data_IF_901351829388
#
_entry.id   IF_901351829388
#
_cell.length_a   1.000
_cell.length_b   1.000
_cell.length_c   1.000
_cell.angle_alpha   90.00
_cell.angle_beta   90.00
_cell.angle_gamma   90.00
#
_symmetry.space_group_name_H-M   'P 1'
#
loop_
_entity.id
_entity.type
_entity.pdbx_description
1 polymer ?
#
# COMPACT_ATOMS: atom_id res chain seq x y z
N UNK A 1 9.52 -31.31 25.53
CA UNK A 1 7.87 -31.89 25.08
C UNK A 1 7.37 -30.41 24.99
N UNK A 2 6.66 -30.44 23.44
CA UNK A 2 5.75 -29.15 23.53
C UNK A 2 4.42 -29.48 23.19
N UNK A 3 4.18 -28.32 24.42
CA UNK A 3 2.54 -28.69 24.86
C UNK A 3 1.31 -27.23 24.34
N UNK A 4 0.64 -27.88 23.64
CA UNK A 4 -0.46 -26.86 22.87
C UNK A 4 -1.48 -26.54 24.07
N UNK A 5 -2.36 -25.30 24.21
CA UNK A 5 -3.40 -25.02 25.66
C UNK A 5 -3.94 -24.34 24.60
N UNK A 6 -5.79 -24.77 24.58
CA UNK A 6 -6.69 -23.26 24.34
C UNK A 6 -7.40 -23.44 25.54
N UNK A 7 -7.67 -21.79 26.15
CA UNK A 7 -8.32 -21.88 27.24
C UNK A 7 -8.31 -22.71 28.28
N UNK A 8 -7.02 -22.87 29.04
CA UNK A 8 -6.50 -23.68 29.52
C UNK A 8 -6.12 -24.93 29.70
N UNK A 9 -6.83 -25.49 28.79
CA UNK A 9 -7.09 -27.21 28.47
C UNK A 9 -5.94 -27.57 27.29
N UNK A 10 -5.06 -28.60 27.81
CA UNK A 10 -4.18 -29.06 26.47
C UNK A 10 -4.78 -29.48 25.88
N UNK A 11 -4.92 -29.37 24.50
CA UNK A 11 -4.82 -29.82 22.92
C UNK A 11 -4.16 -30.82 22.70
N UNK A 12 -3.02 -30.51 22.45
CA UNK A 12 -1.65 -31.22 21.57
C UNK A 12 -0.57 -31.42 22.67
N UNK A 13 0.03 -32.04 22.60
CA UNK A 13 1.37 -32.55 23.04
C UNK A 13 2.55 -33.32 21.52
N UNK A 14 3.23 -32.25 21.58
CA UNK A 14 4.35 -32.54 20.25
C UNK A 14 5.83 -33.03 20.68
N UNK A 15 6.76 -33.66 20.42
CA UNK A 15 8.14 -34.12 20.73
C UNK A 15 8.82 -33.03 19.69
N UNK A 16 9.83 -32.60 19.65
CA UNK A 16 10.44 -31.44 19.18
C UNK A 16 11.81 -31.86 18.22
N UNK A 17 11.31 -32.64 17.87
CA UNK A 17 11.97 -33.99 16.53
C UNK A 17 12.14 -33.02 15.16
N UNK A 18 11.80 -31.89 15.26
CA UNK A 18 11.42 -31.71 13.55
C UNK A 18 13.50 -30.61 13.40
N UNK A 19 14.01 -31.09 12.30
CA UNK A 19 14.99 -30.83 12.15
C UNK A 19 15.33 -29.51 11.78
N UNK A 20 16.24 -28.85 12.16
CA UNK A 20 16.73 -27.25 11.56
C UNK A 20 17.74 -27.00 12.00
N UNK A 21 18.46 -27.62 10.43
CA UNK A 21 19.45 -27.12 9.97
C UNK A 21 20.55 -25.96 10.93
N UNK A 22 19.80 -25.04 10.64
CA UNK A 22 20.43 -23.53 11.10
C UNK A 22 21.20 -23.85 12.81
N UNK A 23 20.36 -24.20 13.36
CA UNK A 23 20.73 -24.80 14.87
C UNK A 23 22.08 -25.28 14.84
N UNK A 24 22.35 -26.46 14.29
CA UNK A 24 23.82 -26.91 13.69
C UNK A 24 24.82 -26.17 13.65
N UNK A 25 24.29 -25.80 12.50
CA UNK A 25 25.31 -24.08 11.71
C UNK A 25 25.98 -23.21 12.49
N UNK A 26 25.09 -23.06 13.62
CA UNK A 26 25.17 -21.83 14.90
C UNK A 26 25.84 -22.40 16.02
N UNK A 27 25.97 -23.91 16.25
CA UNK A 27 26.40 -24.32 17.09
C UNK A 27 25.45 -24.30 18.15
N UNK A 28 24.27 -24.53 18.27
CA UNK A 28 23.02 -24.52 19.16
C UNK A 28 22.86 -25.69 19.17
N UNK A 29 22.46 -26.67 19.14
CA UNK A 29 22.16 -27.73 19.15
C UNK A 29 22.98 -29.22 18.06
N UNK A 30 23.23 -30.32 18.66
CA UNK A 30 24.07 -30.95 18.06
C UNK A 30 23.41 -31.84 16.69
N UNK A 31 22.51 -32.12 16.42
CA UNK A 31 22.09 -32.90 15.92
C UNK A 31 20.89 -32.05 14.75
N UNK A 32 20.61 -30.65 15.71
CA UNK A 32 19.07 -29.84 14.77
C UNK A 32 18.21 -30.20 15.02
N UNK A 33 17.59 -31.59 15.20
CA UNK A 33 16.35 -31.81 16.06
C UNK A 33 15.66 -31.65 16.66
N UNK A 34 15.25 -30.36 17.21
CA UNK A 34 15.08 -29.27 18.56
C UNK A 34 13.79 -28.49 17.72
N UNK A 35 13.37 -28.57 16.46
CA UNK A 35 12.55 -27.91 15.97
C UNK A 35 10.55 -28.54 16.40
N UNK A 36 9.48 -28.17 16.18
CA UNK A 36 8.23 -28.88 15.79
C UNK A 36 7.80 -28.23 14.93
N UNK A 37 6.70 -28.75 14.69
CA UNK A 37 5.83 -28.45 13.63
C UNK A 37 4.29 -28.84 13.50
N UNK A 38 3.33 -27.93 13.97
CA UNK A 38 2.12 -28.04 14.37
C UNK A 38 1.57 -27.96 12.88
N UNK A 39 0.28 -28.87 12.64
CA UNK A 39 -0.13 -28.44 11.03
C UNK A 39 -1.69 -28.82 12.06
N UNK A 40 -2.57 -27.55 12.14
CA UNK A 40 -3.96 -27.68 12.29
C UNK A 40 -4.25 -27.90 13.61
N UNK A 41 -3.79 -28.01 14.75
CA UNK A 41 -3.80 -28.67 15.82
C UNK A 41 -5.68 -28.08 16.59
N UNK A 42 -6.34 -27.63 15.55
CA UNK A 42 -7.47 -27.31 16.41
C UNK A 42 -9.02 -27.66 15.26
N UNK A 43 -8.40 -28.45 14.07
CA UNK A 43 -9.20 -29.04 13.43
C UNK A 43 -10.35 -28.61 13.03
N UNK A 44 -11.28 -28.99 12.01
CA UNK A 44 -12.62 -28.47 11.53
C UNK A 44 -13.05 -27.79 12.41
N UNK A 45 -13.20 -28.25 14.34
CA UNK A 45 -13.23 -26.80 15.19
C UNK A 45 -13.33 -25.59 14.78
N UNK A 46 -11.74 -25.53 14.42
CA UNK A 46 -10.83 -24.30 14.43
C UNK A 46 -10.95 -23.70 15.97
N UNK A 47 -10.33 -22.54 15.86
CA UNK A 47 -9.94 -20.98 16.81
C UNK A 47 -11.01 -20.54 16.62
N UNK A 48 -12.12 -19.90 17.78
CA UNK A 48 -13.13 -19.22 17.72
C UNK A 48 -12.63 -17.84 18.57
N UNK A 49 -13.45 -16.94 18.08
CA UNK A 49 -12.85 -15.30 18.83
C UNK A 49 -12.75 -15.49 20.72
N UNK A 50 -12.00 -14.93 21.03
CA UNK A 50 -11.79 -14.84 22.41
C UNK A 50 -11.36 -16.40 22.98
N UNK A 51 -10.53 -17.32 22.03
CA UNK A 51 -10.00 -18.37 22.55
C UNK A 51 -8.70 -17.81 23.06
N UNK A 52 -7.95 -18.16 24.20
CA UNK A 52 -6.79 -18.23 24.48
C UNK A 52 -5.79 -19.10 24.07
N UNK A 53 -4.85 -19.05 23.46
CA UNK A 53 -4.29 -19.97 23.28
C UNK A 53 -2.67 -20.07 23.82
N UNK A 54 -2.09 -20.80 24.53
CA UNK A 54 -0.61 -21.09 25.19
C UNK A 54 0.49 -22.29 24.68
N UNK A 55 1.69 -21.98 24.51
CA UNK A 55 2.56 -23.05 23.78
C UNK A 55 3.27 -23.07 25.48
N UNK A 56 3.58 -24.02 25.62
CA UNK A 56 4.77 -24.62 26.83
C UNK A 56 5.79 -25.60 25.96
N UNK A 57 6.87 -25.38 26.67
CA UNK A 57 8.06 -26.18 26.15
C UNK A 57 8.70 -26.49 27.22
N UNK A 58 7.81 -27.89 27.93
CA UNK A 58 8.11 -28.55 29.14
C UNK A 58 7.17 -27.78 29.98
N UNK A 59 7.56 -27.36 31.15
CA UNK A 59 7.23 -26.21 32.04
C UNK A 59 7.42 -25.06 31.40
N UNK A 60 8.26 -24.46 30.64
CA UNK A 60 8.63 -23.20 29.93
C UNK A 60 6.60 -22.73 29.52
N UNK A 61 6.47 -21.20 29.87
CA UNK A 61 5.79 -20.89 28.95
C UNK A 61 6.14 -20.20 27.65
N UNK A 62 5.50 -20.20 26.92
CA UNK A 62 6.19 -19.75 25.70
C UNK A 62 5.19 -18.83 24.80
N UNK A 63 5.26 -17.61 26.27
CA UNK A 63 4.51 -16.23 25.93
C UNK A 63 5.13 -15.59 25.17
N UNK A 64 3.66 -15.02 23.94
CA UNK A 64 4.49 -14.27 22.53
C UNK A 64 5.30 -15.37 21.50
N UNK A 65 5.21 -16.66 21.57
CA UNK A 65 5.91 -17.48 21.23
C UNK A 65 5.29 -17.29 19.18
N UNK A 66 6.28 -16.85 18.65
CA UNK A 66 6.05 -16.98 17.46
C UNK A 66 5.24 -17.92 16.51
N UNK A 67 4.51 -19.26 17.04
CA UNK A 67 3.91 -20.12 16.69
C UNK A 67 3.03 -20.08 16.83
N UNK A 68 2.05 -19.49 17.54
CA UNK A 68 0.62 -19.32 17.85
C UNK A 68 0.03 -18.36 17.16
N UNK A 69 -1.11 -18.22 15.67
CA UNK A 69 -1.81 -17.60 15.21
C UNK A 69 -3.19 -18.01 15.25
N UNK A 70 -3.88 -18.07 15.77
CA UNK A 70 -5.40 -17.75 15.27
C UNK A 70 -5.58 -16.17 15.53
N UNK A 71 -5.55 -15.42 14.69
CA UNK A 71 -6.63 -14.22 14.15
C UNK A 71 -6.81 -14.16 12.95
N UNK A 72 -8.16 -14.53 12.13
CA UNK A 72 -8.28 -14.37 10.69
C UNK A 72 -8.02 -13.08 10.24
N UNK A 73 -7.16 -13.51 9.40
CA UNK A 73 -5.74 -12.58 9.05
C UNK A 73 -6.49 -11.73 8.38
N UNK A 74 -6.10 -10.43 8.76
CA UNK A 74 -6.89 -8.44 8.77
C UNK A 74 -6.85 -8.64 7.39
N UNK A 75 -8.49 -8.57 6.56
CA UNK A 75 -8.97 -7.94 5.61
C UNK A 75 -8.48 -6.74 5.75
N UNK A 76 -7.64 -6.27 4.18
CA UNK A 76 -7.00 -5.02 4.02
C UNK A 76 -7.09 -4.15 3.08
N UNK A 77 -7.84 -3.25 3.11
CA UNK A 77 -8.01 -2.04 1.66
C UNK A 77 -7.17 -1.00 1.94
N UNK A 78 -5.81 -1.08 0.07
CA UNK A 78 -4.80 -0.07 0.43
C UNK A 78 -5.59 0.79 -0.73
N UNK A 79 -6.13 1.98 -0.60
CA UNK A 79 -6.32 2.52 -1.66
C UNK A 79 -4.33 3.62 -2.30
N UNK A 80 -4.20 2.80 -3.45
CA UNK A 80 -3.12 3.06 -3.79
C UNK A 80 -2.89 4.19 -4.86
N UNK A 81 -2.36 5.17 -4.04
CA UNK A 81 -2.07 6.59 -4.73
C UNK A 81 -0.77 6.62 -5.76
N UNK A 82 -0.99 6.69 -7.07
CA UNK A 82 0.39 6.81 -8.19
C UNK A 82 1.36 7.48 -7.16
N UNK A 83 1.89 7.03 -7.44
CA UNK A 83 3.70 7.61 -6.61
C UNK A 83 3.92 7.90 -5.27
N UNK A 84 2.88 7.34 -4.58
CA UNK A 84 2.98 7.91 -3.01
C UNK A 84 3.88 6.68 -2.31
N UNK A 85 4.52 6.18 -3.06
CA UNK A 85 5.23 4.74 -1.91
C UNK A 85 4.67 3.73 -2.25
N UNK A 86 3.24 3.36 -2.77
CA UNK A 86 2.80 2.15 -2.52
C UNK A 86 3.77 0.92 -2.89
N UNK A 87 4.29 0.53 -3.69
CA UNK A 87 5.74 -0.40 -4.19
C UNK A 87 5.79 -0.65 -2.86
N UNK A 88 6.38 -0.31 -1.88
CA UNK A 88 6.75 -0.39 -0.93
C UNK A 88 5.71 -0.83 0.48
N UNK A 89 4.95 -0.52 0.66
CA UNK A 89 3.25 -0.86 0.66
C UNK A 89 3.41 -2.27 0.42
N UNK A 90 2.86 -2.57 -1.17
CA UNK A 90 2.53 -3.66 -1.11
C UNK A 90 3.53 -4.61 -1.22
N UNK A 91 4.74 -4.19 -1.11
CA UNK A 91 5.86 -5.48 -0.53
C UNK A 91 5.85 -5.55 1.12
N UNK A 92 5.44 -4.89 1.66
CA UNK A 92 5.31 -5.07 3.17
C UNK A 92 4.37 -5.79 3.39
N UNK A 93 3.22 -6.26 2.49
CA UNK A 93 1.90 -6.79 2.75
C UNK A 93 1.90 -8.15 2.34
N UNK A 94 2.82 -8.17 1.07
CA UNK A 94 3.41 -9.78 0.88
C UNK A 94 4.09 -10.10 1.71
N UNK A 95 5.10 -9.55 2.25
CA UNK A 95 5.67 -10.32 3.62
C UNK A 95 5.50 -10.52 4.50
N UNK A 96 4.07 -9.81 5.08
CA UNK A 96 3.18 -10.05 6.27
C UNK A 96 2.43 -11.27 5.87
N UNK A 97 1.53 -11.04 5.00
CA UNK A 97 0.45 -12.16 4.98
C UNK A 97 1.00 -13.18 3.44
N UNK A 98 2.14 -13.83 2.85
CA UNK A 98 2.06 -14.43 2.25
C UNK A 98 1.54 -13.36 0.65
N UNK A 99 2.32 -13.54 -0.84
CA UNK A 99 1.84 -13.25 -1.38
C UNK A 99 0.78 -13.63 -2.69
N UNK A 100 0.38 -15.13 -2.31
CA UNK A 100 -0.82 -15.55 -2.41
C UNK A 100 -2.23 -15.02 -1.87
N UNK A 101 -2.03 -14.34 -0.50
CA UNK A 101 -3.15 -13.90 -0.18
C UNK A 101 -3.02 -12.08 -0.27
N UNK A 102 -2.47 -11.99 -1.40
CA UNK A 102 -2.37 -10.33 -1.85
C UNK A 102 -3.32 -10.33 -3.59
N UNK A 103 -4.12 -9.44 -3.59
CA UNK A 103 -4.43 -8.91 -4.80
C UNK A 103 -4.12 -7.12 -5.05
N UNK A 104 -2.39 -7.13 -5.67
CA UNK A 104 -2.35 -5.86 -5.95
C UNK A 104 -2.88 -5.52 -7.48
N UNK A 105 -3.01 -4.51 -7.25
CA UNK A 105 -3.44 -3.64 -8.85
C UNK A 105 -4.83 -3.92 -9.48
N UNK A 106 -5.72 -4.00 -8.76
CA UNK A 106 -7.05 -4.40 -9.00
C UNK A 106 -7.54 -3.50 -10.18
N UNK A 107 -6.99 -2.55 -10.56
CA UNK A 107 -7.24 -1.85 -12.04
C UNK A 107 -6.99 -2.27 -12.99
N UNK A 108 -5.60 -3.22 -13.25
CA UNK A 108 -5.19 -3.42 -14.41
C UNK A 108 -5.89 -5.29 -14.30
N UNK A 109 -6.43 -6.15 -13.49
CA UNK A 109 -6.83 -7.16 -13.39
C UNK A 109 -8.62 -7.71 -13.84
N UNK A 110 -8.76 -8.27 -14.58
CA UNK A 110 -10.64 -9.02 -14.42
C UNK A 110 -10.26 -9.90 -12.93
N UNK A 111 -11.67 -9.10 -12.26
CA UNK A 111 -12.03 -10.17 -11.24
C UNK A 111 -13.21 -10.36 -11.16
N UNK A 112 -13.79 -10.34 -9.96
CA UNK A 112 -14.95 -11.13 -8.99
C UNK A 112 -14.80 -10.53 -8.02
N UNK A 113 -15.94 -9.60 -7.45
CA UNK A 113 -16.21 -9.09 -6.15
C UNK A 113 -16.35 -10.02 -5.25
N UNK A 114 -16.80 -11.26 -5.26
CA UNK A 114 -17.24 -11.38 -4.17
C UNK A 114 -15.66 -12.58 -4.01
N UNK A 115 -15.24 -13.33 -5.21
CA UNK A 115 -14.16 -14.24 -5.08
C UNK A 115 -12.32 -12.91 -4.59
N UNK A 116 -12.41 -11.99 -5.44
CA UNK A 116 -11.88 -11.61 -4.43
C UNK A 116 -11.94 -11.07 -2.93
N UNK A 117 -13.11 -10.87 -2.40
CA UNK A 117 -13.25 -10.46 -0.93
C UNK A 117 -13.02 -11.89 0.30
N UNK A 118 -13.66 -13.00 -0.45
CA UNK A 118 -13.12 -14.12 0.02
C UNK A 118 -11.65 -14.91 -0.06
N UNK A 119 -10.63 -14.68 -1.11
CA UNK A 119 -9.57 -15.11 -1.10
C UNK A 119 -8.56 -14.49 -0.67
N UNK A 120 -8.70 -13.15 -0.63
CA UNK A 120 -7.57 -11.98 -0.44
C UNK A 120 -7.95 -11.28 0.97
N UNK A 121 -6.39 -11.69 1.51
CA UNK A 121 -6.62 -10.59 3.05
C UNK A 121 -5.67 -9.30 2.49
N UNK A 122 -5.43 -8.87 1.48
CA UNK A 122 -5.02 -7.48 1.29
C UNK A 122 -5.33 -7.55 -0.29
N UNK A 123 -5.91 -5.96 -0.14
CA UNK A 123 -6.53 -5.78 -1.44
C UNK A 123 -5.86 -4.15 -1.91
N UNK A 124 -5.07 -4.21 -2.88
CA UNK A 124 -4.80 -2.74 -3.39
C UNK A 124 -4.69 -2.30 -4.83
N UNK A 125 -4.96 -0.82 -5.04
CA UNK A 125 -4.80 -0.84 -6.57
C UNK A 125 -5.06 0.88 -6.32
N UNK A 126 -4.67 1.48 -8.14
CA UNK A 126 -5.13 2.96 -8.24
C UNK A 126 -6.39 2.79 -8.46
N UNK A 127 -7.88 2.81 -7.55
CA UNK A 127 -9.01 2.90 -7.60
C UNK A 127 -9.33 4.09 -6.28
N UNK A 128 -10.74 4.84 -7.30
CA UNK A 128 -11.32 5.86 -6.17
C UNK A 128 -11.89 4.69 -4.90
N UNK A 129 -11.73 5.72 -3.89
CA UNK A 129 -12.54 4.77 -2.76
C UNK A 129 -14.00 4.75 -2.73
N UNK A 130 -14.83 5.63 -3.03
CA UNK A 130 -16.19 6.09 -3.50
C UNK A 130 -16.95 4.67 -4.51
N UNK A 131 -15.77 4.71 -5.63
CA UNK A 131 -16.30 3.82 -6.49
C UNK A 131 -15.98 2.67 -6.09
N UNK A 132 -14.79 2.06 -5.76
CA UNK A 132 -14.08 0.42 -4.87
C UNK A 132 -15.35 0.04 -3.68
N UNK A 133 -15.99 1.06 -3.24
CA UNK A 133 -16.99 0.73 -2.14
C UNK A 133 -18.39 0.27 -2.75
N UNK A 134 -18.66 0.98 -3.75
CA UNK A 134 -19.87 0.51 -4.69
C UNK A 134 -19.77 -0.96 -5.05
N UNK A 135 -18.49 -1.14 -5.56
CA UNK A 135 -18.44 -2.38 -6.32
C UNK A 135 -17.84 -3.57 -5.20
N UNK A 136 -17.43 -3.53 -4.08
CA UNK A 136 -17.15 -4.61 -3.22
C UNK A 136 -17.16 -4.33 -1.57
N UNK A 137 -17.78 -5.40 -1.49
CA UNK A 137 -18.37 -4.85 0.51
C UNK A 137 -17.09 -4.61 1.49
N UNK A 138 -16.63 -3.51 1.26
CA UNK A 138 -15.49 -3.42 2.34
C UNK A 138 -16.11 -3.60 3.82
N UNK A 139 -16.83 -3.86 4.46
CA UNK A 139 -17.43 -4.22 5.85
C UNK A 139 -16.38 -5.06 6.59
N UNK A 140 -15.30 -4.26 7.36
CA UNK A 140 -14.19 -5.33 7.98
C UNK A 140 -13.00 -5.42 7.67
N UNK A 141 -12.97 -4.86 6.44
CA UNK A 141 -11.93 -4.02 6.37
C UNK A 141 -11.25 -3.34 7.37
N UNK A 142 -10.22 -3.17 6.91
CA UNK A 142 -9.44 -2.38 7.61
C UNK A 142 -8.28 -0.88 6.41
N UNK A 143 -9.29 -0.05 6.00
CA UNK A 143 -8.81 0.67 5.10
C UNK A 143 -7.83 1.88 5.17
N UNK A 144 -7.00 1.93 4.79
CA UNK A 144 -6.10 2.79 4.77
C UNK A 144 -5.19 3.65 3.88
N UNK A 145 -4.80 4.68 3.45
CA UNK A 145 -3.73 5.21 2.11
C UNK A 145 -2.87 5.96 2.86
N UNK A 146 -1.85 6.63 1.65
CA UNK A 146 -0.43 7.10 2.20
C UNK A 146 -0.87 8.26 1.03
N UNK A 147 -0.49 9.63 1.71
CA UNK A 147 -0.34 10.68 0.81
C UNK A 147 1.12 11.12 0.77
N UNK A 148 1.47 12.12 -0.02
CA UNK A 148 2.96 12.16 -0.16
C UNK A 148 3.07 13.54 -0.52
N UNK A 149 4.06 14.21 -0.03
CA UNK A 149 3.99 15.87 -0.17
C UNK A 149 3.65 16.75 -1.38
N UNK A 150 3.02 17.52 -1.79
CA UNK A 150 2.44 17.63 -3.48
C UNK A 150 3.36 17.73 -3.97
N UNK A 151 4.17 18.63 -3.84
CA UNK A 151 5.63 19.10 -5.13
C UNK A 151 6.10 18.48 -5.25
N UNK A 152 6.68 17.52 -4.37
CA UNK A 152 7.36 16.22 -4.56
C UNK A 152 6.73 15.23 -5.23
N UNK A 153 5.52 15.04 -5.05
CA UNK A 153 4.18 13.93 -5.40
C UNK A 153 3.87 14.30 -7.07
N UNK A 154 3.63 15.50 -7.40
CA UNK A 154 3.59 15.87 -8.87
C UNK A 154 4.96 15.98 -9.53
N UNK A 155 6.14 16.52 -9.08
CA UNK A 155 7.12 16.25 -9.82
C UNK A 155 7.50 14.65 -10.05
N UNK A 156 7.49 13.73 -8.95
CA UNK A 156 7.57 12.70 -9.21
C UNK A 156 6.83 12.03 -10.26
N UNK A 157 5.39 12.46 -10.62
CA UNK A 157 4.93 12.35 -11.13
C UNK A 157 4.89 12.40 -12.96
N UNK A 158 5.56 14.00 -13.40
CA UNK A 158 6.00 14.50 -14.14
C UNK A 158 7.14 13.54 -14.58
N UNK A 159 7.83 13.72 -13.82
CA UNK A 159 9.78 12.81 -14.25
C UNK A 159 8.73 11.10 -15.01
N UNK A 160 8.24 10.87 -13.81
CA UNK A 160 7.62 9.35 -14.76
C UNK A 160 6.72 9.15 -15.78
N UNK A 161 5.77 10.46 -15.97
CA UNK A 161 5.57 10.41 -17.64
C UNK A 161 5.82 10.73 -18.93
N UNK A 162 7.32 11.44 -18.37
CA UNK A 162 8.25 12.10 -19.36
C UNK A 162 9.19 10.98 -19.66
N UNK A 163 9.42 9.64 -18.60
CA UNK A 163 10.06 8.32 -18.60
C UNK A 163 9.86 7.76 -19.11
N UNK A 164 8.13 7.40 -19.91
CA UNK A 164 7.62 6.77 -20.40
C UNK A 164 7.72 6.91 -22.10
N UNK A 165 8.46 7.76 -22.43
CA UNK A 165 8.69 8.50 -23.76
C UNK A 165 10.14 7.98 -24.06
N UNK A 166 11.03 7.05 -23.28
CA UNK A 166 12.30 7.10 -23.47
C UNK A 166 12.65 6.45 -24.35
N UNK A 167 11.45 5.38 -24.70
CA UNK A 167 11.73 3.76 -25.76
C UNK A 167 10.09 4.36 -26.07
N UNK A 168 9.92 4.64 -27.33
CA UNK A 168 8.46 5.02 -27.70
C UNK A 168 8.38 3.05 -28.56
N UNK A 169 9.48 2.47 -28.93
CA UNK A 169 9.15 1.48 -29.60
C UNK A 169 8.90 0.42 -28.45
N UNK A 170 9.17 0.84 -26.84
CA UNK A 170 9.28 -0.45 -25.94
C UNK A 170 7.60 -1.32 -25.54
N UNK A 171 7.83 -2.04 -25.21
CA UNK A 171 6.67 -3.03 -24.58
C UNK A 171 5.95 -1.93 -23.82
N UNK A 172 7.09 -1.55 -22.77
CA UNK A 172 6.79 -0.57 -21.25
C UNK A 172 5.97 0.82 -22.47
N UNK A 173 6.31 1.37 -23.29
CA UNK A 173 5.54 2.70 -23.41
C UNK A 173 4.33 2.13 -24.28
N UNK A 174 4.45 1.39 -25.11
CA UNK A 174 2.78 0.81 -25.47
C UNK A 174 1.79 0.08 -24.60
N UNK A 175 2.20 -0.53 -23.43
CA UNK A 175 1.45 -0.74 -22.36
C UNK A 175 0.38 -0.10 -21.64
N UNK A 176 0.86 1.41 -22.03
CA UNK A 176 -0.11 2.00 -21.52
C UNK A 176 -1.07 2.49 -22.73
N UNK A 177 -1.93 3.32 -22.55
CA UNK A 177 -3.42 3.71 -22.89
C UNK A 177 -2.79 4.56 -24.18
N UNK A 178 -3.44 4.99 -25.37
CA UNK A 178 -3.22 5.96 -26.23
C UNK A 178 -3.20 6.92 -25.92
N UNK A 179 -3.90 7.72 -25.18
CA UNK A 179 -3.92 9.29 -23.98
C UNK A 179 -2.65 9.49 -23.15
N UNK A 180 -2.04 8.71 -22.96
CA UNK A 180 -1.08 8.38 -21.68
C UNK A 180 0.29 8.40 -22.78
N UNK A 181 0.50 7.65 -24.07
CA UNK A 181 1.46 7.61 -24.83
C UNK A 181 1.71 8.99 -25.77
N UNK A 182 0.76 9.39 -26.01
CA UNK A 182 0.54 11.01 -26.65
C UNK A 182 1.10 11.97 -25.26
N UNK A 183 0.26 12.48 -24.33
CA UNK A 183 1.46 13.06 -23.11
C UNK A 183 2.77 12.49 -23.10
N UNK A 184 3.21 11.14 -22.89
CA UNK A 184 4.22 11.26 -22.32
C UNK A 184 5.35 11.39 -23.74
N UNK A 185 4.90 11.51 -24.91
CA UNK A 185 5.44 12.31 -26.25
C UNK A 185 5.74 13.60 -26.30
N UNK A 186 4.39 13.94 -25.75
CA UNK A 186 4.47 15.73 -25.20
C UNK A 186 5.19 16.11 -24.44
N UNK A 187 5.32 15.46 -22.85
CA UNK A 187 6.15 15.75 -22.14
C UNK A 187 7.55 15.54 -21.90
N UNK A 188 8.26 14.62 -23.16
CA UNK A 188 9.26 14.18 -23.79
C UNK A 188 10.29 15.65 -24.09
N UNK A 189 9.25 16.11 -24.67
CA UNK A 189 10.07 18.07 -25.31
C UNK A 189 9.62 19.17 -24.31
N UNK A 190 9.45 18.60 -23.35
CA UNK A 190 9.65 19.58 -22.45
C UNK A 190 10.46 19.98 -21.66
N UNK A 191 11.67 20.86 -21.60
CA UNK A 191 12.22 21.07 -20.73
C UNK A 191 11.96 21.99 -19.04
N UNK A 192 12.46 21.11 -18.72
CA UNK A 192 12.14 20.75 -17.12
C UNK A 192 13.10 22.39 -16.77
N UNK A 193 14.26 22.71 -17.34
CA UNK A 193 14.70 24.03 -16.75
C UNK A 193 14.25 25.57 -17.00
N UNK A 194 13.15 25.19 -18.18
CA UNK A 194 12.73 26.44 -18.63
C UNK A 194 11.20 26.70 -18.15
N UNK A 195 11.58 27.73 -17.12
CA UNK A 195 9.94 27.70 -16.98
C UNK A 195 8.78 28.12 -17.82
N UNK A 196 8.98 28.95 -19.15
CA UNK A 196 8.06 28.69 -19.86
C UNK A 196 7.80 28.17 -20.69
N UNK A 197 8.49 26.68 -21.15
CA UNK A 197 8.27 25.55 -21.41
C UNK A 197 7.07 25.03 -20.56
N UNK A 198 7.38 24.73 -19.51
CA UNK A 198 6.18 24.28 -18.44
C UNK A 198 5.27 24.83 -18.09
N UNK A 199 5.39 26.04 -18.35
CA UNK A 199 4.37 27.31 -18.66
C UNK A 199 3.26 26.66 -19.74
N UNK A 200 3.66 26.55 -20.60
CA UNK A 200 3.47 26.14 -22.09
C UNK A 200 2.49 25.30 -22.17
N UNK A 201 3.25 23.88 -21.77
CA UNK A 201 3.04 22.45 -21.39
C UNK A 201 1.71 22.68 -20.42
N UNK A 202 1.25 23.15 -19.43
CA UNK A 202 0.10 23.19 -18.42
C UNK A 202 -0.82 23.98 -18.81
N UNK A 203 -0.57 24.94 -19.62
CA UNK A 203 -2.08 26.01 -20.84
C UNK A 203 -2.16 24.99 -21.87
N UNK A 204 -1.71 24.01 -21.85
CA UNK A 204 -2.78 23.06 -23.28
C UNK A 204 -2.64 21.52 -22.60
N UNK A 205 -2.58 21.70 -21.27
CA UNK A 205 -3.08 19.73 -20.73
C UNK A 205 -4.34 19.43 -21.26
N UNK A 206 -4.06 18.02 -22.04
CA UNK A 206 -5.39 17.40 -22.28
C UNK A 206 -5.70 16.99 -21.23
N UNK A 207 -7.23 16.18 -21.42
CA UNK A 207 -7.95 15.92 -20.06
C UNK A 207 -7.22 14.58 -19.35
N UNK A 208 -6.64 13.87 -20.10
CA UNK A 208 -5.62 12.73 -19.15
C UNK A 208 -4.55 13.59 -18.57
N UNK A 209 -4.19 14.45 -18.65
CA UNK A 209 -2.89 15.35 -17.96
C UNK A 209 -3.91 16.05 -16.84
N UNK A 210 -5.00 16.45 -16.97
CA UNK A 210 -5.80 16.47 -15.27
C UNK A 210 -5.76 15.76 -14.40
N UNK A 211 -6.15 14.64 -15.27
CA UNK A 211 -6.04 13.44 -14.50
C UNK A 211 -4.92 12.68 -13.57
N UNK A 212 -3.79 12.90 -14.39
CA UNK A 212 -2.62 12.77 -13.74
C UNK A 212 -1.76 13.74 -13.16
N UNK A 213 -2.12 15.14 -13.06
CA UNK A 213 -1.05 16.05 -12.79
C UNK A 213 -1.77 17.23 -11.57
N UNK A 214 -3.43 16.97 -12.39
CA UNK A 214 -4.24 18.18 -11.14
C UNK A 214 -4.65 17.57 -9.77
N UNK A 215 -4.11 18.02 -8.82
CA UNK A 215 -4.43 17.66 -7.54
C UNK A 215 -4.41 16.23 -7.78
N UNK A 216 -4.02 15.47 -7.84
CA UNK A 216 -3.98 14.14 -7.87
C UNK A 216 -4.47 13.61 -7.09
N UNK A 217 -4.02 13.65 -6.05
CA UNK A 217 -4.01 12.69 -4.55
C UNK A 217 -5.57 13.09 -4.05
N UNK A 218 -5.84 14.22 -4.19
CA UNK A 218 -7.71 14.60 -4.00
C UNK A 218 -8.41 13.64 -4.81
N UNK A 219 -7.89 13.72 -6.28
CA UNK A 219 -8.71 13.05 -7.05
C UNK A 219 -9.42 11.51 -6.97
N UNK A 220 -8.58 11.03 -5.60
CA UNK A 220 -8.77 9.68 -5.67
C UNK A 220 -9.90 9.47 -4.35
N UNK A 221 -10.14 10.67 -3.74
CA UNK A 221 -11.60 10.86 -3.11
C UNK A 221 -12.40 11.21 -3.59
N UNK A 222 -12.88 11.59 -4.57
CA UNK A 222 -13.61 11.97 -5.54
C UNK A 222 -14.33 10.72 -6.16
N UNK A 223 -15.91 10.34 -6.19
CA UNK A 223 -16.05 9.34 -7.10
C UNK A 223 -16.25 9.89 -8.58
N UNK A 224 -16.51 10.60 -9.39
CA UNK A 224 -16.47 11.08 -10.25
C UNK A 224 -15.60 12.21 -10.67
N UNK A 225 -14.70 12.28 -10.54
CA UNK A 225 -14.16 13.80 -10.94
C UNK A 225 -14.05 14.07 -11.92
N UNK A 226 -14.00 15.58 -12.45
CA UNK A 226 -13.93 15.92 -13.85
C UNK A 226 -12.84 15.84 -14.64
N UNK A 227 -13.39 15.87 -15.94
CA UNK A 227 -11.93 15.86 -16.82
C UNK A 227 -11.23 17.21 -16.71
N UNK A 228 -11.78 18.13 -16.34
CA UNK A 228 -10.85 19.54 -15.88
C UNK A 228 -10.24 19.12 -14.66
N UNK A 229 -9.91 20.70 -13.94
CA UNK A 229 -9.25 21.39 -13.02
C UNK A 229 -10.56 20.59 -11.97
N UNK A 230 -9.95 20.60 -11.11
CA UNK A 230 -10.83 20.77 -9.22
C UNK A 230 -10.46 21.36 -8.61
N UNK A 231 -11.14 21.72 -8.02
CA UNK A 231 -11.13 23.29 -6.44
C UNK A 231 -11.43 22.74 -5.15
N UNK A 232 -11.92 24.12 -4.69
CA UNK A 232 -11.96 24.02 -2.95
C UNK A 232 -13.52 23.89 -3.30
N UNK A 233 -14.57 23.53 -4.34
CA UNK A 233 -15.87 23.21 -3.79
C UNK A 233 -15.63 21.62 -4.21
N UNK A 234 -14.76 20.93 -4.83
CA UNK A 234 -15.08 19.32 -4.17
C UNK A 234 -14.28 18.77 -2.64
N UNK A 235 -14.22 20.21 -1.94
CA UNK A 235 -13.78 19.75 -0.87
C UNK A 235 -14.50 19.21 0.33
N UNK A 236 -15.79 19.22 0.25
CA UNK A 236 -16.81 18.21 1.09
C UNK A 236 -16.95 16.98 0.63
N UNK A 237 -16.90 16.10 -0.95
CA UNK A 237 -16.79 15.06 -1.15
C UNK A 237 -15.36 14.43 -0.48
N UNK A 238 -14.51 15.21 -0.89
CA UNK A 238 -12.96 14.45 -0.46
C UNK A 238 -13.28 14.37 1.14
N UNK A 239 -13.41 15.01 2.22
CA UNK A 239 -13.41 15.14 3.52
C UNK A 239 -14.41 14.08 4.12
N UNK A 240 -15.78 14.34 3.25
CA UNK A 240 -16.55 12.75 3.49
C UNK A 240 -16.10 11.41 3.18
N UNK A 241 -14.82 11.39 2.51
CA UNK A 241 -14.15 10.24 1.63
C UNK A 241 -13.51 9.92 3.04
N UNK A 242 -12.57 11.09 3.25
CA UNK A 242 -11.26 10.91 4.19
C UNK A 242 -12.04 9.84 5.90
N UNK A 243 -13.70 9.96 6.12
CA UNK A 243 -14.08 9.09 7.16
C UNK A 243 -14.06 7.81 6.94
N UNK A 244 -14.13 7.42 5.25
CA UNK A 244 -14.30 5.98 5.28
C UNK A 244 -12.75 5.42 5.94
N UNK A 245 -11.62 5.83 6.09
CA UNK A 245 -10.13 5.28 6.40
C UNK A 245 -9.76 5.04 7.98
N UNK A 246 -9.69 3.86 8.24
CA UNK A 246 -9.11 3.43 9.64
C UNK A 246 -8.02 4.70 9.88
N UNK A 247 -6.76 4.62 8.94
CA UNK A 247 -5.69 5.45 8.77
C UNK A 247 -5.49 6.05 7.75
N UNK A 248 -4.43 6.91 7.84
CA UNK A 248 -3.78 7.76 6.17
C UNK A 248 -2.50 8.08 7.11
N UNK A 249 -1.61 7.43 6.26
CA UNK A 249 -0.23 8.16 6.35
C UNK A 249 0.15 8.94 5.26
N UNK A 250 1.77 9.47 5.64
CA UNK A 250 2.74 10.46 5.07
C UNK A 250 3.89 9.37 4.28
N UNK A 251 4.23 9.91 2.92
CA UNK A 251 5.31 8.85 2.68
C UNK A 251 6.47 9.31 3.84
N UNK A 252 6.40 10.67 3.89
CA UNK A 252 7.33 11.20 4.81
C UNK A 252 7.97 10.64 6.23
N UNK A 253 6.86 10.12 6.76
CA UNK A 253 6.95 8.94 8.35
C UNK A 253 6.22 7.64 7.66
N UNK A 254 6.67 7.47 6.49
CA UNK A 254 6.70 6.00 6.83
C UNK A 254 6.62 4.56 7.35
N UNK A 255 7.76 4.93 8.18
CA UNK A 255 8.34 4.16 9.15
C UNK A 255 7.57 4.15 10.43
N UNK A 256 7.10 5.29 10.80
CA UNK A 256 6.28 5.30 11.85
C UNK A 256 5.03 4.63 11.67
N UNK A 257 4.45 5.28 10.32
CA UNK A 257 3.67 4.81 9.94
C UNK A 257 3.22 3.24 9.46
N UNK A 258 3.70 2.77 9.01
CA UNK A 258 4.35 1.03 9.42
C UNK A 258 4.19 0.29 10.87
N UNK A 259 4.87 0.86 11.90
CA UNK A 259 4.98 0.72 13.12
C UNK A 259 3.22 0.94 13.55
N UNK A 260 2.01 1.96 13.29
CA UNK A 260 1.14 1.89 13.90
C UNK A 260 0.14 1.03 12.82
N UNK A 261 0.24 1.04 11.42
CA UNK A 261 -0.13 -0.16 10.77
C UNK A 261 -0.14 -1.49 11.35
N UNK A 262 1.49 -1.96 11.61
CA UNK A 262 1.66 -3.27 12.44
C UNK A 262 0.62 -3.51 13.62
N UNK A 263 0.47 -2.58 14.47
CA UNK A 263 0.36 -2.59 15.73
C UNK A 263 -1.68 -2.59 15.55
N UNK A 264 -2.07 -2.26 14.62
CA UNK A 264 -3.27 -1.87 14.37
C UNK A 264 -3.90 -3.41 13.82
N UNK A 265 -3.00 -3.96 13.36
CA UNK A 265 -3.31 -4.77 12.32
C UNK A 265 -2.69 -6.52 13.00
N UNK A 266 -2.24 -5.82 14.20
CA UNK A 266 -1.68 -7.03 14.98
C UNK A 266 -0.72 -8.02 14.57
N UNK A 267 0.27 -7.40 13.41
CA UNK A 267 1.63 -7.52 12.28
C UNK A 267 2.74 -8.37 13.82
N UNK A 268 3.56 -8.54 13.11
CA UNK A 268 5.11 -8.19 14.27
C UNK A 268 5.77 -6.68 13.95
N UNK A 269 6.20 -6.16 15.20
CA UNK A 269 6.59 -5.03 15.37
C UNK A 269 7.97 -4.66 14.31
N UNK A 270 8.68 -6.20 13.88
CA UNK A 270 10.11 -6.53 13.32
C UNK A 270 9.69 -5.88 11.92
N UNK A 271 9.49 -5.49 11.17
CA UNK A 271 9.81 -4.54 10.22
C UNK A 271 8.80 -3.27 9.41
N UNK A 272 9.66 -2.87 8.86
CA UNK A 272 9.83 -1.59 8.59
C UNK A 272 9.18 -1.38 7.16
N UNK A 273 8.63 -0.96 6.51
CA UNK A 273 8.08 -0.45 4.90
C UNK A 273 10.24 -0.67 4.34
N UNK A 274 10.06 -1.65 3.35
CA UNK A 274 11.17 -1.82 2.89
C UNK A 274 11.37 -0.20 1.81
N UNK A 275 12.32 0.22 1.88
CA UNK A 275 12.89 1.97 0.80
C UNK A 275 13.18 1.02 -0.37
N UNK A 276 12.06 1.11 -1.14
CA UNK A 276 11.94 0.43 -2.69
C UNK A 276 11.87 1.74 -3.94
N UNK A 277 12.60 2.06 -4.79
CA UNK A 277 11.89 2.63 -5.82
C UNK A 277 12.85 4.09 -5.25
N UNK A 278 13.64 5.00 -5.60
CA UNK A 278 14.11 5.78 -5.76
C UNK A 278 14.45 6.05 -7.52
N UNK A 279 13.12 6.84 -7.71
CA UNK A 279 13.17 6.76 -9.37
C UNK A 279 14.44 7.73 -9.74
N UNK A 280 15.15 7.45 -10.48
CA UNK A 280 16.46 8.41 -11.08
C UNK A 280 15.93 8.98 -12.19
N UNK A 281 14.79 9.81 -12.24
CA UNK A 281 14.33 10.81 -13.57
C UNK A 281 14.77 12.27 -13.17
N UNK A 282 15.42 13.14 -14.36
CA UNK A 282 15.43 14.20 -14.46
C UNK A 282 14.09 15.10 -13.96
N UNK A 283 14.21 16.20 -12.87
CA UNK A 283 12.99 16.62 -12.27
C UNK A 283 12.99 17.88 -12.45
N UNK A 284 11.97 18.60 -12.59
CA UNK A 284 12.36 20.12 -12.74
C UNK A 284 12.92 20.83 -10.93
N UNK A 285 13.66 21.66 -11.27
CA UNK A 285 14.40 22.36 -10.05
C UNK A 285 13.04 23.33 -9.48
N UNK A 286 13.50 23.04 -7.93
CA UNK A 286 12.27 23.75 -7.65
C UNK A 286 12.73 25.27 -7.33
N UNK A 287 12.15 26.61 -7.63
CA UNK A 287 12.28 27.69 -7.36
C UNK A 287 10.76 28.52 -7.62
N UNK A 288 11.05 29.55 -7.02
CA UNK A 288 9.62 30.66 -6.66
C UNK A 288 8.60 31.09 -8.12
N UNK A 289 9.48 30.54 -9.28
CA UNK A 289 8.55 30.97 -10.13
C UNK A 289 8.12 29.40 -10.87
N UNK A 290 8.53 28.36 -10.64
CA UNK A 290 8.29 26.93 -10.59
C UNK A 290 6.62 26.89 -9.62
N UNK A 291 7.02 27.28 -8.29
CA UNK A 291 6.00 26.81 -7.20
C UNK A 291 4.62 27.57 -7.81
N UNK A 292 5.14 28.92 -7.85
CA UNK A 292 3.42 30.09 -8.55
C UNK A 292 2.75 29.14 -9.79
N UNK A 293 3.76 28.27 -10.82
CA UNK A 293 3.39 27.83 -11.78
C UNK A 293 2.01 27.05 -11.08
N UNK A 294 2.58 25.67 -10.41
CA UNK A 294 2.20 24.33 -9.96
C UNK A 294 1.38 24.93 -9.28
N UNK A 295 1.01 25.47 -8.39
CA UNK A 295 0.24 25.94 -7.47
C UNK A 295 -1.42 25.80 -7.44
N UNK A 296 -2.18 25.82 -8.61
CA UNK A 296 -3.51 25.68 -9.37
C UNK A 296 -3.54 23.87 -8.74
N UNK A 297 -2.11 23.43 -9.35
CA UNK A 297 -2.32 21.80 -9.30
C UNK A 297 -2.51 21.22 -8.74
N UNK A 298 -2.21 21.49 -7.35
CA UNK A 298 -1.46 20.97 -5.89
C UNK A 298 -2.11 21.86 -4.44
N UNK A 299 -3.08 23.09 -4.90
CA UNK A 299 -3.42 23.25 -3.59
C UNK A 299 -4.87 22.52 -3.29
N UNK A 300 -5.51 21.83 -3.76
CA UNK A 300 -6.33 21.07 -2.99
C UNK A 300 -5.53 19.59 -2.27
N UNK A 301 -4.50 19.19 -2.37
CA UNK A 301 -3.74 18.20 -2.26
C UNK A 301 -2.82 18.61 -0.83
N UNK A 302 -2.53 20.06 -1.04
CA UNK A 302 -2.00 20.72 -0.01
C UNK A 302 -3.00 20.77 1.57
N UNK A 303 -4.15 21.42 1.00
CA UNK A 303 -5.28 21.05 1.55
C UNK A 303 -5.56 20.08 2.32
N UNK A 304 -5.36 18.71 1.48
CA UNK A 304 -5.56 17.94 2.26
C UNK A 304 -4.43 17.22 3.19
N UNK A 305 -3.54 17.27 3.25
CA UNK A 305 -2.23 17.13 3.83
C UNK A 305 -2.53 17.90 5.08
N UNK A 306 -2.23 18.97 4.78
CA UNK A 306 -2.89 20.15 5.55
C UNK A 306 -3.98 19.48 7.22
N UNK A 307 -4.84 19.02 6.43
CA UNK A 307 -6.04 18.20 7.40
C UNK A 307 -5.26 17.22 8.51
N UNK A 308 -4.29 17.05 8.23
CA UNK A 308 -3.63 15.82 8.87
C UNK A 308 -2.57 15.94 9.68
N UNK A 309 -1.82 17.55 9.51
CA UNK A 309 -0.53 17.77 10.28
C UNK A 309 -1.38 18.33 11.42
N UNK A 310 -2.12 18.85 11.46
CA UNK A 310 -3.21 19.48 12.62
C UNK A 310 -3.14 18.69 14.03
#
# INVERSE_FOLDING_TARGET
>A
MVSVFRNGECIHELRAEFNRPGTVKQGFHSSGNCGFQLRDPFGEAGLKNGDEVRVKLDDVDLEGSPWIYSFERPKVFYMHIAKAGGTSVNEFFAKHLGEENCFFHIEGKKWDPIEIVENFNFISGHVRIRRIRNMIDLKGFYLFTVLREPVGHLMSHLAWVKGIAKNPSSRFFKSHTDEVQELALQLKEVDFENLDSLSSFFEKLPPEGFNLFDNCQSRYFLENPPEGKIDHQHWPEIEESLSFFNSIGLTSDLSEFSKSLAKDLHFRPSFSFPVSNVQKGEKPKMDEGLRCLIEPYIALDQKLISHFLK
#
